data_IF_917619047074
#
_entry.id   IF_917619047074
#
_cell.length_a   1.000
_cell.length_b   1.000
_cell.length_c   1.000
_cell.angle_alpha   90.00
_cell.angle_beta   90.00
_cell.angle_gamma   90.00
#
_symmetry.space_group_name_H-M   'P 1'
#
loop_
_entity.id
_entity.type
_entity.pdbx_description
1 polymer ?
#
# COMPACT_ATOMS: atom_id res chain seq x y z
N UNK A 1 16.90 5.51 -0.29
CA UNK A 1 16.11 5.16 -0.25
C UNK A 1 15.42 4.97 1.13
N UNK A 2 14.54 5.08 2.42
CA UNK A 2 14.29 5.52 3.91
C UNK A 2 13.40 4.04 3.79
N UNK A 3 13.15 2.82 2.89
CA UNK A 3 12.60 1.70 3.35
C UNK A 3 12.18 1.05 2.24
N UNK A 4 12.64 -0.41 2.87
CA UNK A 4 12.12 -1.60 1.37
C UNK A 4 10.99 -2.37 1.69
N UNK A 5 9.89 -2.55 0.40
CA UNK A 5 8.94 -3.56 0.23
C UNK A 5 9.40 -4.72 -0.52
N UNK A 6 9.48 -5.71 -0.01
CA UNK A 6 9.94 -7.41 -0.64
C UNK A 6 8.91 -8.34 -1.11
N UNK A 7 8.62 -7.95 -1.83
CA UNK A 7 7.22 -9.10 -2.07
C UNK A 7 7.89 -10.48 -2.28
N UNK A 8 7.08 -11.52 -1.64
CA UNK A 8 7.07 -12.99 -1.42
C UNK A 8 8.50 -13.43 -0.78
N UNK A 9 9.11 -12.71 -0.01
CA UNK A 9 10.31 -13.18 0.79
C UNK A 9 9.42 -13.09 2.46
N UNK A 10 9.34 -14.51 2.99
CA UNK A 10 8.28 -14.71 3.71
C UNK A 10 9.88 -14.91 5.21
N UNK A 11 8.97 -13.88 6.33
CA UNK A 11 10.42 -14.06 7.49
C UNK A 11 11.18 -14.94 8.10
N UNK A 12 10.67 -16.26 7.33
CA UNK A 12 11.73 -17.22 7.98
C UNK A 12 12.68 -17.72 7.22
N UNK A 13 12.87 -16.76 5.83
CA UNK A 13 13.52 -16.84 5.33
C UNK A 13 14.78 -14.98 5.07
N UNK A 14 14.19 -14.21 5.31
CA UNK A 14 14.38 -12.80 5.22
C UNK A 14 15.92 -12.24 5.69
N UNK A 15 16.54 -13.15 6.53
CA UNK A 15 17.70 -12.53 7.65
C UNK A 15 18.91 -11.89 7.19
N UNK A 16 18.87 -12.69 5.51
CA UNK A 16 19.79 -12.26 5.02
C UNK A 16 19.60 -11.14 4.53
N UNK A 17 18.96 -10.34 4.22
CA UNK A 17 18.00 -9.08 3.52
C UNK A 17 17.87 -8.17 4.94
N UNK A 18 16.72 -8.69 5.61
CA UNK A 18 16.03 -7.50 6.50
C UNK A 18 16.99 -7.58 7.66
N UNK A 19 18.22 -8.46 8.43
CA UNK A 19 18.89 -7.91 9.55
C UNK A 19 19.40 -6.80 9.01
N UNK A 20 20.70 -7.00 8.09
CA UNK A 20 21.73 -5.66 7.08
C UNK A 20 20.87 -4.39 7.06
N UNK A 21 19.76 -4.67 6.36
CA UNK A 21 19.09 -3.57 5.82
C UNK A 21 18.34 -2.40 6.75
N UNK A 22 18.01 -3.77 8.37
CA UNK A 22 17.46 -2.79 9.42
C UNK A 22 19.37 -2.09 9.96
N UNK A 23 19.64 -2.91 9.98
CA UNK A 23 21.40 -2.45 10.59
C UNK A 23 21.61 -1.19 9.94
N UNK A 24 21.56 -1.10 9.12
CA UNK A 24 21.40 0.22 7.74
C UNK A 24 20.29 1.66 7.90
N UNK A 25 19.65 0.74 8.71
CA UNK A 25 18.58 2.25 9.46
C UNK A 25 17.22 2.30 8.42
N UNK A 26 17.47 1.46 7.70
CA UNK A 26 15.81 1.15 6.67
C UNK A 26 14.59 0.19 6.89
N UNK A 27 14.00 0.88 6.99
CA UNK A 27 12.70 0.41 7.66
C UNK A 27 12.55 -0.91 6.16
N UNK A 28 11.89 -2.19 6.87
CA UNK A 28 11.16 -3.15 6.43
C UNK A 28 10.08 -3.15 6.66
N UNK A 29 9.66 -2.90 4.86
CA UNK A 29 7.86 -3.03 5.50
C UNK A 29 7.34 -3.94 4.87
N UNK A 30 6.56 -4.50 6.02
CA UNK A 30 5.99 -5.86 5.58
C UNK A 30 4.49 -6.24 5.52
N UNK A 31 4.26 -6.94 4.33
CA UNK A 31 2.92 -6.96 3.27
C UNK A 31 1.89 -8.00 4.53
N UNK A 32 0.94 -7.43 4.70
CA UNK A 32 0.07 -8.05 5.37
C UNK A 32 -1.34 -8.43 4.31
N UNK A 33 -1.76 -9.49 4.28
CA UNK A 33 -2.98 -10.23 3.66
C UNK A 33 -4.30 -10.20 4.05
N UNK A 34 -5.38 -10.64 3.79
CA UNK A 34 -6.64 -11.25 4.43
C UNK A 34 -6.34 -12.62 4.71
N UNK A 35 -5.63 -13.38 4.70
CA UNK A 35 -5.65 -14.48 5.14
C UNK A 35 -4.34 -14.57 5.65
N UNK A 36 -3.33 -13.52 6.31
CA UNK A 36 -2.11 -13.65 7.61
C UNK A 36 -3.24 -13.44 8.79
N UNK A 37 -3.15 -14.32 9.66
CA UNK A 37 -4.06 -14.16 10.40
C UNK A 37 -3.17 -14.71 11.82
N UNK A 38 -3.62 -15.11 13.12
CA UNK A 38 -3.77 -15.30 14.40
C UNK A 38 -1.52 -14.89 14.58
N UNK A 39 -0.71 -16.41 14.63
CA UNK A 39 0.51 -16.04 15.09
C UNK A 39 1.11 -15.77 13.55
N UNK A 40 0.53 -16.10 12.25
CA UNK A 40 1.01 -15.89 11.32
C UNK A 40 1.50 -14.31 10.94
N UNK A 41 0.33 -13.88 11.47
CA UNK A 41 0.43 -12.18 11.94
C UNK A 41 1.53 -11.37 12.95
N UNK A 42 1.79 -11.74 13.75
CA UNK A 42 2.57 -11.33 14.86
C UNK A 42 4.16 -12.11 14.06
N UNK A 43 4.29 -12.93 13.74
CA UNK A 43 5.47 -13.20 13.29
C UNK A 43 6.28 -12.58 11.94
N UNK A 44 5.31 -12.24 10.91
CA UNK A 44 5.82 -10.98 10.10
C UNK A 44 5.62 -9.58 10.52
N UNK A 45 4.82 -9.03 11.39
CA UNK A 45 4.73 -7.87 11.94
C UNK A 45 6.24 -7.96 12.82
N UNK A 46 6.91 -8.69 13.52
CA UNK A 46 7.66 -8.83 14.44
C UNK A 46 8.99 -8.04 13.80
N UNK A 47 9.54 -8.19 12.79
CA UNK A 47 10.82 -6.87 12.16
C UNK A 47 10.24 -6.23 11.00
N UNK A 48 8.97 -5.81 11.02
CA UNK A 48 8.40 -4.66 10.44
C UNK A 48 8.99 -3.13 11.16
N UNK A 49 9.00 -2.53 10.07
CA UNK A 49 9.57 -1.08 10.01
C UNK A 49 9.21 -0.33 9.07
N UNK A 50 8.77 1.09 9.67
CA UNK A 50 7.81 2.54 9.01
C UNK A 50 6.38 1.97 8.74
N UNK A 51 5.77 1.42 8.15
CA UNK A 51 4.53 0.85 8.39
C UNK A 51 4.06 -0.32 7.89
N UNK A 52 2.93 -0.93 8.24
CA UNK A 52 2.49 -2.05 7.50
C UNK A 52 1.51 -1.88 6.19
N UNK A 53 1.87 -2.77 5.37
CA UNK A 53 1.28 -2.49 4.01
C UNK A 53 0.08 -3.28 4.25
N UNK A 54 -0.97 -3.15 4.06
CA UNK A 54 -2.12 -4.02 4.16
C UNK A 54 -2.77 -4.75 2.82
N UNK A 55 -2.75 -5.49 1.83
CA UNK A 55 -3.01 -5.49 0.43
C UNK A 55 -4.14 -6.27 0.72
N UNK A 56 -5.24 -5.67 0.70
CA UNK A 56 -6.96 -5.97 0.14
C UNK A 56 -6.87 -6.48 -1.33
N UNK A 57 -7.14 -7.76 -1.22
CA UNK A 57 -7.12 -8.52 -2.63
C UNK A 57 -8.85 -7.91 -2.90
N UNK A 58 -8.79 -6.87 -3.69
CA UNK A 58 -9.89 -7.16 -4.29
C UNK A 58 -10.49 -8.55 -5.10
N UNK A 59 -11.59 -8.96 -4.99
CA UNK A 59 -11.98 -10.15 -5.04
C UNK A 59 -11.89 -10.52 -6.60
N UNK A 60 -11.30 -12.07 -7.06
CA UNK A 60 -10.75 -12.51 -8.23
C UNK A 60 -12.15 -12.69 -9.07
N UNK A 61 -12.98 -11.71 -8.67
CA UNK A 61 -14.09 -11.74 -9.65
C UNK A 61 -14.34 -10.01 -9.84
N UNK A 62 -13.86 -9.84 -10.64
CA UNK A 62 -13.85 -8.20 -11.21
C UNK A 62 -15.32 -7.44 -11.28
N UNK A 63 -16.17 -7.69 -10.06
CA UNK A 63 -17.43 -6.85 -10.07
C UNK A 63 -17.65 -6.26 -8.16
N UNK A 64 -16.94 -6.47 -7.62
CA UNK A 64 -17.22 -5.83 -6.22
C UNK A 64 -15.96 -5.28 -5.98
N UNK A 65 -15.96 -3.86 -5.35
CA UNK A 65 -15.14 -3.12 -4.67
C UNK A 65 -14.64 -4.24 -3.47
N UNK A 66 -13.34 -4.31 -2.56
CA UNK A 66 -13.70 -5.14 -1.38
C UNK A 66 -14.55 -4.31 -0.36
N UNK A 67 -14.70 -5.10 0.17
CA UNK A 67 -15.72 -4.65 1.52
C UNK A 67 -15.20 -4.35 2.10
N UNK A 68 -15.52 -2.69 2.56
CA UNK A 68 -14.78 -1.54 3.23
C UNK A 68 -14.84 -1.86 4.44
N UNK A 69 -15.86 -2.52 4.88
CA UNK A 69 -15.79 -3.36 6.55
C UNK A 69 -15.20 -4.23 6.85
N UNK A 70 -14.68 -4.68 5.93
CA UNK A 70 -13.82 -6.09 5.93
C UNK A 70 -11.88 -5.42 6.02
N UNK A 71 -11.78 -4.44 5.40
CA UNK A 71 -10.93 -3.58 5.55
C UNK A 71 -10.60 -2.81 6.89
N UNK A 72 -11.56 -2.40 7.58
CA UNK A 72 -11.39 -1.63 9.02
C UNK A 72 -11.55 -3.31 9.97
N UNK A 73 -11.92 -4.09 9.99
CA UNK A 73 -11.87 -5.21 10.72
C UNK A 73 -10.39 -5.48 10.71
N UNK A 74 -9.65 -5.99 9.09
CA UNK A 74 -8.08 -6.08 9.54
C UNK A 74 -7.29 -5.96 9.63
N UNK A 75 -7.49 -3.78 9.54
CA UNK A 75 -6.90 -2.90 10.43
C UNK A 75 -7.22 -2.86 11.47
N UNK A 76 -7.79 -2.98 12.44
CA UNK A 76 -8.47 -3.32 13.70
C UNK A 76 -7.34 -4.41 14.44
N UNK A 77 -7.24 -5.53 13.91
CA UNK A 77 -6.67 -6.93 14.32
C UNK A 77 -5.06 -6.66 13.93
N UNK A 78 -4.46 -6.06 12.76
CA UNK A 78 -2.95 -5.51 12.68
C UNK A 78 -2.96 -4.32 13.59
N UNK A 79 -3.67 -3.45 14.08
CA UNK A 79 -3.12 -2.61 15.44
C UNK A 79 -3.63 -3.42 16.67
N UNK A 80 -3.99 -4.45 16.99
CA UNK A 80 -3.54 -5.01 18.22
C UNK A 80 -2.27 -5.81 18.31
N UNK A 81 -1.39 -5.72 17.39
CA UNK A 81 -0.57 -6.47 17.73
C UNK A 81 0.59 -5.70 17.29
N UNK A 82 0.50 -4.29 16.62
CA UNK A 82 1.41 -3.53 16.71
C UNK A 82 1.00 -2.11 16.37
N UNK A 83 1.99 -0.89 16.94
CA UNK A 83 1.40 0.15 16.87
C UNK A 83 2.20 1.11 15.60
N UNK A 84 2.49 0.51 14.56
CA UNK A 84 3.07 0.95 12.63
C UNK A 84 1.74 1.38 12.69
N UNK A 85 1.86 2.35 11.97
CA UNK A 85 0.89 2.85 10.61
C UNK A 85 0.50 1.61 10.03
N UNK A 86 -1.04 1.75 9.82
CA UNK A 86 -1.16 0.42 8.76
C UNK A 86 -1.74 1.22 7.32
N UNK A 87 -1.06 1.24 6.26
CA UNK A 87 -1.82 1.40 4.94
C UNK A 87 -2.24 0.63 4.29
N UNK A 88 -3.20 0.85 3.42
CA UNK A 88 -3.87 -0.40 2.75
C UNK A 88 -3.91 0.06 1.30
N UNK A 89 -4.12 -0.59 0.10
CA UNK A 89 -3.46 -0.61 -1.19
C UNK A 89 -4.43 -1.69 -1.35
N UNK A 90 -5.57 -1.72 -2.76
CA UNK A 90 -6.28 -2.22 -3.04
C UNK A 90 -7.30 -1.82 -4.66
N UNK A 91 -5.85 -1.16 -5.42
CA UNK A 91 -6.74 -1.03 -6.71
C UNK A 91 -7.52 0.20 -7.11
N UNK A 92 -7.30 0.89 -6.10
CA UNK A 92 -8.09 2.75 -5.69
C UNK A 92 -7.63 3.23 -7.13
N UNK A 93 -8.67 4.14 -7.21
CA UNK A 93 -8.71 5.04 -8.51
C UNK A 93 -9.50 5.95 -8.51
N UNK A 94 -10.05 6.52 -7.68
CA UNK A 94 -10.73 7.92 -7.73
C UNK A 94 -10.49 8.72 -5.96
N UNK A 95 -11.11 9.83 -6.18
CA UNK A 95 -10.85 10.16 -5.06
C UNK A 95 -11.99 9.37 -3.90
N UNK A 96 -13.24 9.31 -4.18
CA UNK A 96 -13.45 8.69 -3.35
C UNK A 96 -13.54 7.55 -2.81
N UNK A 97 -13.00 6.37 -3.75
CA UNK A 97 -12.18 5.34 -3.05
C UNK A 97 -10.94 5.79 -2.30
N UNK A 98 -10.19 6.55 -2.30
CA UNK A 98 -9.51 6.92 -1.73
C UNK A 98 -9.50 7.62 -0.25
N UNK A 99 -10.51 8.64 0.12
CA UNK A 99 -11.17 8.84 1.21
C UNK A 99 -11.61 8.12 1.81
N UNK A 100 -12.50 7.30 1.42
CA UNK A 100 -12.84 5.63 2.44
C UNK A 100 -12.35 4.39 2.25
N UNK A 101 -11.15 4.45 1.95
CA UNK A 101 -9.76 3.67 2.32
C UNK A 101 -9.16 4.44 3.61
N UNK A 102 -8.86 5.59 3.17
CA UNK A 102 -7.97 5.77 4.60
C UNK A 102 -8.84 6.16 5.73
N UNK A 103 -10.35 6.30 5.57
CA UNK A 103 -11.02 6.35 6.89
C UNK A 103 -11.35 5.23 7.83
N UNK A 104 -10.27 3.82 6.89
CA UNK A 104 -10.61 2.63 7.30
C UNK A 104 -9.16 2.25 7.87
N UNK A 105 -8.04 2.92 7.27
CA UNK A 105 -6.51 2.85 7.81
C UNK A 105 -5.81 3.98 8.29
N UNK A 106 -4.40 4.33 8.36
CA UNK A 106 -3.36 5.28 8.81
C UNK A 106 -3.29 6.59 7.45
N UNK A 107 -3.30 5.42 6.12
CA UNK A 107 -2.87 6.17 4.75
C UNK A 107 -3.55 4.78 3.89
N UNK A 108 -3.17 5.50 2.83
CA UNK A 108 -3.33 4.07 0.84
C UNK A 108 -2.47 4.23 0.54
N UNK A 109 -2.02 2.93 -0.34
CA UNK A 109 -1.58 3.27 -1.27
C UNK A 109 -1.65 3.27 -2.70
N UNK A 110 -1.77 4.09 -3.65
CA UNK A 110 -1.95 3.78 -4.73
C UNK A 110 -1.34 3.61 -6.25
N UNK A 111 -1.21 2.88 -6.76
CA UNK A 111 0.10 1.95 -7.88
C UNK A 111 0.04 2.44 -9.03
N UNK A 112 -1.21 1.38 -9.50
CA UNK A 112 -2.03 0.89 -11.07
C UNK A 112 -2.37 1.96 -11.49
N UNK A 113 -3.17 2.88 -10.69
CA UNK A 113 -3.61 4.23 -11.37
C UNK A 113 -3.10 4.92 -12.01
N UNK A 114 -1.53 5.20 -10.92
CA UNK A 114 -0.85 6.14 -11.77
C UNK A 114 -0.46 5.51 -12.63
N UNK A 115 0.23 3.97 -12.87
CA UNK A 115 0.68 3.53 -13.87
C UNK A 115 0.16 3.71 -14.90
N UNK A 116 -1.46 3.19 -14.65
CA UNK A 116 -2.56 3.46 -16.25
C UNK A 116 -1.94 4.79 -16.85
N UNK A 117 -1.85 5.74 -15.96
CA UNK A 117 -2.06 7.49 -16.47
C UNK A 117 -0.53 7.58 -17.24
N UNK A 118 0.97 7.22 -16.78
CA UNK A 118 1.86 6.97 -17.18
C UNK A 118 1.43 6.27 -18.71
N UNK A 119 1.34 5.18 -19.08
CA UNK A 119 0.93 4.38 -19.66
C UNK A 119 0.01 5.22 -20.99
N UNK A 120 -0.87 6.02 -20.77
CA UNK A 120 -2.04 6.70 -21.32
C UNK A 120 -1.32 7.64 -22.26
N UNK A 121 -0.41 8.30 -21.23
CA UNK A 121 0.15 9.61 -21.75
C UNK A 121 1.30 9.63 -22.73
N UNK A 122 1.70 8.31 -22.45
CA UNK A 122 2.96 8.00 -23.23
C UNK A 122 2.33 7.27 -24.62
N UNK A 123 1.52 6.70 -24.71
CA UNK A 123 0.95 6.63 -25.92
C UNK A 123 0.20 7.43 -26.55
N UNK A 124 -0.07 8.75 -25.98
CA UNK A 124 -0.63 9.53 -26.72
C UNK A 124 0.53 10.82 -27.34
N UNK A 125 1.62 11.31 -27.05
CA UNK A 125 2.34 11.85 -26.91
C UNK A 125 3.63 11.85 -26.84
N UNK A 126 4.27 11.71 -27.81
CA UNK A 126 5.85 11.10 -28.56
C UNK A 126 6.74 12.67 -27.76
N UNK A 127 6.33 13.13 -27.12
CA UNK A 127 7.03 15.03 -26.92
C UNK A 127 7.14 15.92 -25.85
N UNK A 128 6.69 15.70 -24.98
CA UNK A 128 6.57 15.98 -23.73
C UNK A 128 6.41 15.76 -22.66
N UNK A 129 7.64 15.33 -22.16
CA UNK A 129 8.09 14.56 -20.26
C UNK A 129 7.55 15.42 -19.38
N UNK A 130 7.58 16.71 -19.45
CA UNK A 130 7.15 17.57 -18.61
C UNK A 130 5.56 17.70 -18.71
N UNK A 131 4.64 17.14 -19.47
CA UNK A 131 2.96 17.22 -19.34
C UNK A 131 3.01 16.33 -18.87
N UNK A 132 3.23 15.34 -18.84
CA UNK A 132 3.13 13.61 -18.22
C UNK A 132 3.34 14.10 -16.87
N UNK A 133 4.86 14.55 -16.48
CA UNK A 133 4.56 15.08 -14.74
C UNK A 133 4.02 15.62 -14.48
N UNK A 134 3.23 16.79 -14.93
CA UNK A 134 2.47 17.94 -14.45
C UNK A 134 1.00 16.96 -14.30
N UNK A 135 0.22 16.35 -15.25
CA UNK A 135 -0.60 15.75 -15.20
C UNK A 135 -0.74 14.64 -13.95
N UNK A 136 0.59 13.75 -13.73
CA UNK A 136 0.67 12.89 -12.74
C UNK A 136 0.31 14.04 -11.32
N UNK A 137 1.11 14.86 -11.30
CA UNK A 137 1.33 15.59 -10.32
C UNK A 137 -0.15 16.23 -9.66
N UNK A 138 -1.05 16.46 -10.77
CA UNK A 138 -2.17 17.20 -10.28
C UNK A 138 -3.25 15.64 -10.02
N UNK A 139 -3.10 14.50 -10.40
CA UNK A 139 -4.01 13.58 -9.97
C UNK A 139 -3.34 13.10 -8.43
N UNK A 140 -1.89 12.79 -8.37
CA UNK A 140 -1.51 12.89 -7.06
C UNK A 140 -2.18 14.12 -5.53
N UNK A 141 -2.23 14.95 -6.04
CA UNK A 141 -2.73 16.47 -5.08
C UNK A 141 -4.17 16.09 -4.63
N UNK A 142 -4.81 15.96 -6.13
CA UNK A 142 -6.34 15.47 -5.72
C UNK A 142 -6.85 14.16 -4.69
N UNK A 143 -5.81 13.01 -5.30
CA UNK A 143 -5.87 11.87 -4.53
C UNK A 143 -5.79 12.52 -2.97
N UNK A 144 -4.20 12.96 -2.87
CA UNK A 144 -3.74 13.26 -1.50
C UNK A 144 -4.94 14.22 -0.72
N UNK A 145 -5.65 15.28 -1.28
CA UNK A 145 -6.56 16.03 -0.44
C UNK A 145 -7.78 15.04 -0.53
N UNK A 146 -8.22 14.32 -1.16
CA UNK A 146 -9.33 13.19 -0.22
C UNK A 146 -9.29 12.29 0.47
N UNK A 147 -7.82 12.14 1.19
CA UNK A 147 -7.09 11.17 2.18
C UNK A 147 -7.05 11.93 3.07
N UNK A 148 -6.93 13.49 3.36
CA UNK A 148 -6.91 14.39 4.10
C UNK A 148 -8.32 15.11 4.48
N UNK A 149 -9.42 14.87 3.80
CA UNK A 149 -10.83 15.19 4.38
C UNK A 149 -11.54 14.43 5.04
#
# INVERSE_FOLDING_TARGET
VDGLIVVDLPPEEDSELCDPARAAGLSFIRLVTPTTLGNRLANVIEKAGGFVYYVAIAGITGTKSADISSIGNAVGRIKEVTSLPVVTGFGIRTPEQAREAASRGDGVVIGSAIVSLIEEASSAERSQEGAIAGKIGSVCATLSDAVRS
#
